data_IF_762115805473
#
_entry.id   IF_762115805473
#
_cell.length_a   1.000
_cell.length_b   1.000
_cell.length_c   1.000
_cell.angle_alpha   90.00
_cell.angle_beta   90.00
_cell.angle_gamma   90.00
#
_symmetry.space_group_name_H-M   'P 1'
#
loop_
_entity.id
_entity.type
_entity.pdbx_description
1 polymer ?
#
# COMPACT_ATOMS: atom_id res chain seq x y z
N UNK A 1 -23.94 17.45 -25.85
CA UNK A 1 -23.20 17.95 -24.26
C UNK A 1 -24.17 17.12 -23.24
N UNK A 2 -23.15 15.88 -22.91
CA UNK A 2 -22.08 15.69 -22.66
C UNK A 2 -21.79 15.45 -21.11
N UNK A 3 -22.37 14.31 -20.61
CA UNK A 3 -22.24 13.89 -19.66
C UNK A 3 -22.03 11.92 -20.13
N UNK A 4 -20.49 12.19 -19.51
CA UNK A 4 -19.71 11.05 -19.45
C UNK A 4 -19.64 10.76 -17.80
N UNK A 5 -20.46 10.23 -17.36
CA UNK A 5 -21.00 9.13 -16.46
C UNK A 5 -20.57 7.94 -16.75
N UNK A 6 -19.39 7.52 -17.32
CA UNK A 6 -18.63 6.33 -17.86
C UNK A 6 -17.33 6.26 -17.09
N UNK A 7 -17.14 5.18 -16.24
CA UNK A 7 -17.04 4.11 -15.99
C UNK A 7 -17.33 4.04 -14.08
N UNK A 8 -18.32 4.20 -13.66
CA UNK A 8 -18.64 3.28 -12.46
C UNK A 8 -19.70 1.69 -12.47
N UNK A 9 -18.43 1.30 -12.94
CA UNK A 9 -19.19 -0.31 -13.19
C UNK A 9 -19.59 -0.41 -11.97
N UNK A 10 -20.91 -1.31 -12.21
CA UNK A 10 -21.74 -1.99 -10.85
C UNK A 10 -21.02 -2.90 -10.02
N UNK A 11 -20.41 -2.26 -8.62
CA UNK A 11 -19.92 -2.58 -7.42
C UNK A 11 -21.01 -2.46 -6.70
N UNK A 12 -21.81 -2.87 -5.55
CA UNK A 12 -22.49 -2.51 -4.93
C UNK A 12 -21.49 -1.45 -3.46
N UNK A 13 -19.83 -1.47 -3.80
CA UNK A 13 -19.18 -1.01 -3.47
C UNK A 13 -18.33 0.34 -3.64
N UNK A 14 -17.94 1.51 -3.08
CA UNK A 14 -17.01 2.31 -3.40
C UNK A 14 -15.86 2.28 -3.04
N UNK A 15 -15.18 2.32 -3.83
CA UNK A 15 -13.06 2.56 -3.33
C UNK A 15 -12.71 3.83 -3.53
N UNK A 16 -11.99 4.39 -2.75
CA UNK A 16 -11.46 5.81 -3.13
C UNK A 16 -11.30 6.79 -1.48
N UNK A 17 -11.25 7.89 -1.95
CA UNK A 17 -10.77 9.03 -0.93
C UNK A 17 -12.61 9.94 -0.39
N UNK A 18 -13.03 9.50 0.57
CA UNK A 18 -13.87 10.83 0.43
C UNK A 18 -13.12 12.02 1.61
N UNK A 19 -13.41 13.01 1.14
CA UNK A 19 -13.26 14.33 1.96
C UNK A 19 -14.38 15.12 2.36
N UNK A 20 -14.31 15.48 3.80
CA UNK A 20 -15.35 16.21 4.28
C UNK A 20 -14.55 17.57 5.39
N UNK A 21 -15.75 18.29 4.63
CA UNK A 21 -15.74 19.61 5.26
C UNK A 21 -16.20 19.49 6.83
N UNK A 22 -15.12 19.85 7.89
CA UNK A 22 -15.66 19.88 9.68
C UNK A 22 -15.50 20.95 9.84
N UNK A 23 -15.65 22.15 9.22
CA UNK A 23 -15.55 23.53 9.85
C UNK A 23 -16.72 23.71 11.06
N UNK A 24 -17.89 23.34 11.13
CA UNK A 24 -19.17 22.82 11.71
C UNK A 24 -19.06 21.34 12.15
N UNK A 25 -18.51 21.14 13.26
CA UNK A 25 -18.00 20.08 13.94
C UNK A 25 -18.97 19.23 13.83
N UNK A 26 -20.67 19.55 14.51
CA UNK A 26 -21.81 18.60 14.45
C UNK A 26 -22.16 18.52 13.18
N UNK A 27 -21.63 19.11 12.26
CA UNK A 27 -22.58 19.00 10.22
C UNK A 27 -21.27 18.37 9.57
N UNK A 28 -20.65 17.67 9.60
CA UNK A 28 -19.39 17.16 8.34
C UNK A 28 -20.87 16.91 7.27
N UNK A 29 -19.61 17.18 6.13
CA UNK A 29 -20.17 17.85 4.73
C UNK A 29 -19.12 17.30 3.79
N UNK A 30 -19.35 15.99 2.96
CA UNK A 30 -18.70 15.52 2.11
C UNK A 30 -18.82 16.53 1.07
N UNK A 31 -17.11 16.66 0.15
CA UNK A 31 -16.98 17.88 -0.63
C UNK A 31 -16.73 17.31 -1.68
N UNK A 32 -16.07 16.16 -1.17
CA UNK A 32 -15.63 15.45 -2.82
C UNK A 32 -15.26 13.53 -2.27
N UNK A 33 -15.29 13.56 -3.50
CA UNK A 33 -15.02 11.91 -3.35
C UNK A 33 -14.19 11.53 -4.66
N UNK A 34 -13.04 11.20 -4.01
CA UNK A 34 -11.94 10.72 -5.26
C UNK A 34 -12.29 9.09 -5.30
N UNK A 35 -12.47 8.83 -6.89
CA UNK A 35 -12.95 6.90 -6.71
C UNK A 35 -11.60 6.56 -7.05
N UNK A 36 -10.96 5.56 -6.74
CA UNK A 36 -10.16 4.23 -7.32
C UNK A 36 -10.43 2.96 -7.83
N UNK A 37 -10.07 2.88 -9.16
CA UNK A 37 -9.94 1.35 -9.89
C UNK A 37 -9.40 0.59 -8.68
N UNK A 38 -10.16 -1.23 -8.53
CA UNK A 38 -9.27 -1.94 -7.79
C UNK A 38 -10.11 -1.90 -6.00
N UNK A 39 -9.04 -2.29 -5.27
CA UNK A 39 -10.03 -2.81 -3.95
C UNK A 39 -9.98 -1.09 -2.95
N UNK A 40 -8.93 -0.33 -3.28
CA UNK A 40 -8.87 1.52 -2.53
C UNK A 40 -7.97 0.84 -1.86
N UNK A 41 -8.19 2.13 -0.96
CA UNK A 41 -7.39 2.39 -0.05
C UNK A 41 -7.32 1.68 1.27
N UNK A 42 -6.26 1.25 1.99
CA UNK A 42 -6.20 0.77 3.01
C UNK A 42 -5.72 1.84 4.12
N UNK A 43 -4.66 2.24 4.23
CA UNK A 43 -4.25 3.29 4.91
C UNK A 43 -4.14 4.82 4.34
N UNK A 44 -4.63 5.77 5.61
CA UNK A 44 -4.41 7.12 4.94
C UNK A 44 -3.21 7.80 6.33
N UNK A 45 -2.24 8.54 5.56
CA UNK A 45 -1.82 9.42 6.18
C UNK A 45 -1.49 11.19 5.31
N UNK A 46 -2.43 11.69 6.77
CA UNK A 46 -2.66 13.24 5.96
C UNK A 46 -2.53 13.53 7.58
N UNK A 47 -1.71 15.25 7.47
CA UNK A 47 -1.33 15.58 8.79
C UNK A 47 -2.09 17.14 8.20
N UNK A 48 -2.34 17.41 7.46
CA UNK A 48 -3.17 18.95 6.98
C UNK A 48 -2.23 19.20 5.71
N UNK A 49 -2.63 20.63 5.41
CA UNK A 49 -1.93 21.21 4.11
C UNK A 49 -2.41 20.50 2.43
N UNK A 50 -1.32 20.40 1.91
CA UNK A 50 -1.76 20.36 0.37
C UNK A 50 -1.97 18.67 0.27
N UNK A 51 -0.88 17.78 0.81
CA UNK A 51 -0.56 16.21 0.61
C UNK A 51 -1.12 14.99 1.33
N UNK A 52 -2.17 14.10 1.11
CA UNK A 52 -2.42 13.29 1.79
C UNK A 52 -1.20 11.53 0.91
N UNK A 53 -1.31 10.92 1.50
CA UNK A 53 -0.75 9.81 1.16
C UNK A 53 -1.09 8.43 1.42
N UNK A 54 -1.21 7.49 0.82
CA UNK A 54 -2.02 6.47 0.81
C UNK A 54 -1.62 5.21 0.64
N UNK A 55 -2.19 4.09 1.06
CA UNK A 55 -1.52 2.73 0.47
C UNK A 55 -2.82 2.49 0.05
N UNK A 56 -2.70 1.77 -1.45
CA UNK A 56 -4.27 1.52 -2.03
C UNK A 56 -3.56 0.44 -3.36
N UNK A 57 -4.90 -0.06 -3.24
CA UNK A 57 -4.78 -1.33 -4.38
C UNK A 57 -5.67 -1.09 -5.49
N UNK A 58 -5.12 -0.60 -6.69
CA UNK A 58 -5.55 -0.19 -7.75
C UNK A 58 -5.41 -0.98 -8.98
N UNK A 59 -5.94 -0.96 -9.75
CA UNK A 59 -6.22 -2.44 -11.15
C UNK A 59 -5.02 -2.30 -11.63
N UNK A 60 -4.35 -3.64 -11.86
CA UNK A 60 -3.04 -3.94 -12.92
C UNK A 60 -1.67 -4.24 -11.49
N UNK A 61 -2.48 -3.97 -10.51
CA UNK A 61 -1.39 -4.21 -9.14
C UNK A 61 -0.90 -5.69 -8.13
N UNK A 62 -0.54 -5.85 -7.94
CA UNK A 62 -0.27 -7.27 -7.59
C UNK A 62 -1.11 -7.13 -5.82
N UNK A 63 -0.93 -5.97 -5.18
CA UNK A 63 -1.31 -5.64 -3.80
C UNK A 63 -1.35 -4.32 -3.44
N UNK A 64 -1.17 -3.63 -2.23
CA UNK A 64 -0.93 -2.59 -2.23
C UNK A 64 -0.01 -1.57 -2.26
N UNK A 65 -0.19 -0.49 -3.17
CA UNK A 65 1.17 0.45 -3.48
C UNK A 65 1.17 1.48 -3.07
N UNK A 66 2.17 2.58 -3.23
CA UNK A 66 1.85 3.93 -2.28
C UNK A 66 1.32 4.76 -3.67
N UNK A 67 0.97 5.72 -2.93
CA UNK A 67 0.12 6.85 -3.72
C UNK A 67 0.06 8.25 -3.08
N UNK A 68 0.75 9.37 -3.55
CA UNK A 68 0.62 10.58 -3.65
C UNK A 68 -0.86 11.16 -3.62
N UNK A 69 -1.44 12.02 -3.10
CA UNK A 69 -2.64 12.91 -3.56
C UNK A 69 -2.37 14.09 -3.03
N UNK A 70 -3.03 14.75 -4.20
CA UNK A 70 -2.72 16.38 -4.31
C UNK A 70 -3.89 17.07 -3.57
N UNK A 71 -4.13 17.52 -2.81
CA UNK A 71 -5.59 18.22 -2.43
C UNK A 71 -5.27 20.21 -2.43
N UNK A 72 -4.62 20.27 -3.31
CA UNK A 72 -4.74 21.72 -4.13
C UNK A 72 -6.13 22.42 -3.57
N UNK A 73 -6.96 21.40 -4.46
CA UNK A 73 -7.99 22.14 -4.04
C UNK A 73 -9.25 20.71 -3.51
N UNK A 74 -9.47 20.30 -2.41
CA UNK A 74 -9.73 19.32 -1.86
C UNK A 74 -11.25 19.21 -2.16
N UNK A 75 -11.93 19.58 -3.30
CA UNK A 75 -13.37 19.40 -4.32
C UNK A 75 -12.77 19.00 -5.12
N UNK A 76 -11.60 18.56 -5.41
CA UNK A 76 -11.20 18.31 -6.85
C UNK A 76 -9.51 17.44 -6.50
N UNK A 77 -9.83 16.48 -5.41
CA UNK A 77 -8.68 15.64 -5.30
C UNK A 77 -8.07 14.77 -6.24
N UNK A 78 -7.12 14.40 -6.67
CA UNK A 78 -5.90 14.02 -7.95
C UNK A 78 -4.81 12.96 -7.06
N UNK A 79 -4.83 11.78 -7.44
CA UNK A 79 -3.70 11.16 -7.43
C UNK A 79 -2.21 11.69 -8.22
N UNK A 80 -1.62 12.21 -7.73
CA UNK A 80 -0.54 13.23 -8.28
C UNK A 80 0.65 11.95 -8.78
N UNK A 81 1.16 10.98 -7.60
CA UNK A 81 2.17 10.04 -7.59
C UNK A 81 2.23 8.81 -7.49
N UNK A 82 2.79 7.94 -8.04
CA UNK A 82 3.15 6.46 -7.77
C UNK A 82 4.18 5.77 -7.06
N UNK A 83 4.27 4.98 -6.16
CA UNK A 83 5.67 4.04 -6.06
C UNK A 83 4.93 2.58 -5.77
N UNK A 84 5.49 1.39 -6.06
CA UNK A 84 5.40 0.47 -5.84
C UNK A 84 6.98 -0.60 -6.09
N UNK A 85 6.97 -1.64 -5.10
CA UNK A 85 7.85 -2.54 -5.15
C UNK A 85 8.27 -3.02 -6.20
N UNK A 86 9.37 -3.55 -7.03
CA UNK A 86 10.06 -4.59 -8.49
C UNK A 86 8.95 -5.74 -8.28
N UNK A 87 8.19 -5.85 -9.79
CA UNK A 87 7.64 -7.14 -9.80
C UNK A 87 5.77 -6.89 -8.88
N UNK A 88 5.49 -5.84 -8.84
CA UNK A 88 3.88 -5.49 -8.62
C UNK A 88 2.98 -5.00 -9.42
N UNK A 89 3.60 -4.52 -10.67
CA UNK A 89 2.94 -3.76 -11.46
C UNK A 89 3.08 -5.07 -12.67
N UNK A 90 1.43 -5.85 -12.71
CA UNK A 90 1.33 -6.96 -13.60
C UNK A 90 0.62 -6.41 -14.86
N UNK A 91 0.19 -5.04 -14.81
CA UNK A 91 -0.38 -4.76 -16.19
C UNK A 91 0.88 -4.10 -17.07
N UNK A 92 2.10 -3.97 -16.72
CA UNK A 92 3.07 -3.94 -17.31
C UNK A 92 4.15 -4.99 -17.43
N UNK A 93 3.43 -6.75 -16.81
CA UNK A 93 4.60 -7.47 -17.42
C UNK A 93 5.51 -7.79 -16.26
N UNK A 94 5.12 -6.64 -14.96
CA UNK A 94 6.29 -7.47 -13.92
C UNK A 94 6.10 -8.94 -13.20
N UNK A 95 6.76 -8.92 -13.05
CA UNK A 95 6.67 -10.60 -12.29
C UNK A 95 7.58 -10.40 -10.81
N UNK A 96 6.04 -11.15 -9.66
CA UNK A 96 7.10 -10.73 -8.03
C UNK A 96 8.57 -12.04 -8.51
N UNK A 97 9.21 -11.40 -7.69
CA UNK A 97 10.69 -11.90 -7.59
C UNK A 97 10.92 -12.62 -6.25
N UNK A 98 10.04 -12.21 -5.45
CA UNK A 98 10.01 -12.83 -3.77
C UNK A 98 9.49 -14.21 -3.62
N UNK A 99 9.93 -14.71 -2.66
CA UNK A 99 9.31 -16.41 -2.51
C UNK A 99 7.73 -16.46 -2.37
N UNK A 100 7.51 -17.79 -2.74
CA UNK A 100 6.45 -18.31 -2.89
C UNK A 100 5.70 -18.26 -1.63
N UNK A 101 4.25 -17.76 -1.48
CA UNK A 101 3.32 -17.26 0.16
C UNK A 101 3.50 -16.30 0.28
N UNK A 102 4.92 -15.64 0.10
CA UNK A 102 4.70 -14.17 0.72
C UNK A 102 4.05 -12.49 0.48
N UNK A 103 4.04 -11.68 0.76
CA UNK A 103 2.53 -10.69 0.54
C UNK A 103 3.51 -9.04 0.53
N UNK A 104 3.88 -9.02 -0.49
CA UNK A 104 4.69 -7.67 -0.75
C UNK A 104 3.60 -6.50 -0.56
N UNK A 105 2.94 -6.05 0.06
CA UNK A 105 1.97 -5.21 0.25
C UNK A 105 2.55 -3.78 1.16
N UNK A 106 2.47 -2.28 0.43
CA UNK A 106 2.20 -1.72 1.29
C UNK A 106 1.48 -1.55 2.29
N UNK A 107 1.62 -1.83 4.08
CA UNK A 107 0.91 -1.64 5.02
C UNK A 107 0.49 -0.11 5.25
N UNK A 108 1.59 0.41 5.32
CA UNK A 108 1.41 2.20 5.43
C UNK A 108 2.57 2.97 5.31
N UNK A 109 2.89 4.18 5.26
CA UNK A 109 3.83 4.82 4.89
C UNK A 109 3.66 6.06 5.87
N UNK A 110 4.42 6.86 6.64
CA UNK A 110 4.68 8.01 7.10
C UNK A 110 5.48 8.38 6.71
N UNK A 111 5.19 10.12 6.56
CA UNK A 111 6.37 11.28 5.93
C UNK A 111 6.93 11.92 7.45
N UNK A 112 8.29 12.07 7.12
CA UNK A 112 8.61 13.07 7.77
C UNK A 112 9.15 13.95 6.72
N UNK A 113 9.24 15.28 6.62
CA UNK A 113 9.42 16.01 5.44
C UNK A 113 8.98 15.90 4.20
N UNK A 114 10.39 15.55 3.12
CA UNK A 114 10.67 14.93 2.34
C UNK A 114 11.00 13.74 2.69
N UNK A 115 10.85 12.83 3.01
CA UNK A 115 10.85 11.37 3.48
C UNK A 115 9.67 10.55 4.00
N UNK A 116 9.19 9.64 2.62
CA UNK A 116 8.50 8.69 3.35
C UNK A 116 8.89 7.18 3.64
N UNK A 117 8.39 7.05 5.49
CA UNK A 117 8.94 5.28 5.08
C UNK A 117 7.53 4.96 5.36
N UNK A 118 7.77 3.38 3.98
CA UNK A 118 7.66 2.83 3.71
C UNK A 118 7.12 1.57 4.27
N UNK A 119 6.34 1.54 5.16
CA UNK A 119 6.24 -0.78 5.79
C UNK A 119 5.28 -1.42 4.72
N UNK A 120 6.37 -2.46 4.02
CA UNK A 120 5.33 -3.45 3.38
C UNK A 120 5.46 -5.01 4.15
N UNK A 121 4.29 -5.28 4.40
CA UNK A 121 3.84 -6.45 4.88
C UNK A 121 5.42 -7.79 5.28
N UNK A 122 5.62 -8.82 4.35
CA UNK A 122 6.63 -9.38 4.24
C UNK A 122 8.15 -8.68 2.87
N UNK A 123 7.59 -7.30 2.81
CA UNK A 123 8.68 -6.68 1.70
C UNK A 123 9.41 -5.58 2.69
N UNK A 124 9.37 -5.64 4.04
CA UNK A 124 10.36 -4.85 4.43
C UNK A 124 10.27 -3.42 4.38
N UNK A 125 11.02 -2.58 4.70
CA UNK A 125 11.07 -0.79 4.65
C UNK A 125 11.56 -0.47 3.09
N UNK A 126 11.09 0.61 2.81
CA UNK A 126 11.26 1.69 1.83
C UNK A 126 11.54 3.06 2.40
N UNK A 127 12.32 3.60 2.20
CA UNK A 127 12.23 5.30 2.32
C UNK A 127 12.12 5.62 0.53
N UNK A 128 11.34 6.37 0.77
CA UNK A 128 11.07 7.10 -0.33
C UNK A 128 11.67 8.65 0.28
N UNK A 129 11.86 9.10 -1.35
CA UNK A 129 11.98 11.01 -1.60
C UNK A 129 10.71 11.29 -2.24
N UNK A 130 10.32 12.20 -1.44
CA UNK A 130 9.49 12.98 -2.05
C UNK A 130 8.93 14.44 -2.07
N UNK A 131 10.53 14.91 -2.22
CA UNK A 131 10.15 16.64 -2.70
C UNK A 131 9.09 16.82 -3.72
N UNK A 132 9.39 16.00 -5.00
CA UNK A 132 8.58 15.57 -6.12
C UNK A 132 7.30 14.64 -5.48
N UNK A 133 6.62 15.33 -5.17
CA UNK A 133 4.83 14.50 -4.56
C UNK A 133 4.52 13.31 -5.98
N UNK A 134 4.99 14.34 -7.24
CA UNK A 134 4.28 13.68 -8.43
C UNK A 134 5.23 12.65 -8.65
N UNK A 135 6.45 12.25 -8.60
CA UNK A 135 7.76 11.45 -8.58
C UNK A 135 8.68 10.78 -7.19
N UNK A 136 7.99 10.04 -6.57
CA UNK A 136 8.59 9.36 -5.37
C UNK A 136 9.71 8.72 -6.06
N UNK A 137 10.99 8.64 -5.25
CA UNK A 137 12.12 8.59 -5.42
C UNK A 137 12.85 7.36 -4.63
N UNK A 138 13.26 6.14 -4.94
CA UNK A 138 13.49 4.90 -3.90
C UNK A 138 14.97 5.73 -3.13
N UNK A 139 15.05 5.85 -2.00
CA UNK A 139 16.58 6.45 -1.49
C UNK A 139 16.97 4.64 -0.68
N UNK A 140 16.07 4.48 -0.81
CA UNK A 140 16.66 2.94 0.24
C UNK A 140 15.44 1.66 0.40
N UNK A 141 15.75 0.42 0.41
CA UNK A 141 14.53 -0.78 0.67
C UNK A 141 15.55 -1.84 1.06
N UNK A 142 15.24 -2.07 2.42
CA UNK A 142 15.91 -3.32 2.96
C UNK A 142 14.39 -3.96 3.77
N UNK A 143 15.00 -5.70 3.10
CA UNK A 143 14.23 -6.67 3.65
C UNK A 143 14.64 -7.06 4.95
N UNK A 144 14.50 -7.51 5.82
CA UNK A 144 15.08 -8.40 6.97
C UNK A 144 14.28 -10.08 6.77
N UNK A 145 13.53 -9.94 5.92
CA UNK A 145 13.24 -11.49 5.72
C UNK A 145 13.20 -12.46 4.88
N UNK A 146 14.05 -13.20 5.05
CA UNK A 146 14.13 -14.69 6.24
C UNK A 146 15.47 -13.65 6.66
N UNK A 147 15.37 -13.88 8.15
CA UNK A 147 14.57 -14.65 9.37
C UNK A 147 13.71 -14.11 9.90
N UNK A 148 13.57 -12.62 9.90
CA UNK A 148 12.56 -12.33 11.31
C UNK A 148 11.01 -11.91 10.82
N UNK A 149 10.57 -12.85 10.13
CA UNK A 149 9.14 -13.03 9.94
C UNK A 149 8.11 -13.85 10.97
N UNK A 150 7.31 -13.94 11.41
CA UNK A 150 6.54 -14.66 12.34
C UNK A 150 5.76 -15.81 11.92
N UNK A 151 6.38 -17.17 11.49
CA UNK A 151 6.44 -18.18 11.26
C UNK A 151 6.46 -19.01 12.46
N UNK A 152 5.35 -19.72 13.18
CA UNK A 152 5.37 -20.55 14.08
C UNK A 152 5.41 -22.29 12.98
N UNK A 153 6.68 -22.86 13.12
CA UNK A 153 6.39 -23.86 12.12
C UNK A 153 5.95 -24.81 12.57
N UNK A 154 4.44 -25.17 12.06
CA UNK A 154 3.59 -26.56 12.85
C UNK A 154 4.55 -27.28 11.80
N UNK A 155 5.33 -28.18 13.47
CA UNK A 155 6.03 -29.58 13.08
C UNK A 155 7.73 -29.02 12.68
N UNK A 156 8.34 -28.79 14.20
CA UNK A 156 9.70 -28.96 14.33
C UNK A 156 9.53 -30.66 14.18
N UNK A 157 10.18 -31.26 13.29
CA UNK A 157 10.92 -32.74 12.96
C UNK A 157 12.19 -32.60 14.12
N UNK A 158 11.55 -33.45 14.93
CA UNK A 158 12.71 -33.87 15.83
C UNK A 158 12.69 -35.39 15.84
N UNK A 159 13.81 -35.29 14.87
CA UNK A 159 14.63 -36.72 14.65
C UNK A 159 15.72 -36.42 15.07
N UNK A 160 16.05 -36.99 16.45
CA UNK A 160 17.08 -36.66 17.32
C UNK A 160 18.04 -37.92 16.62
N UNK A 161 18.99 -37.74 16.38
CA UNK A 161 20.56 -39.34 16.36
C UNK A 161 20.04 -40.58 17.30
N UNK A 162 19.91 -41.47 16.23
CA UNK A 162 19.82 -42.96 16.65
C UNK A 162 20.98 -43.12 17.77
N UNK A 163 20.42 -44.24 18.81
CA UNK A 163 21.38 -44.78 20.09
C UNK A 163 20.70 -46.61 19.65
N UNK A 164 21.95 -46.71 18.99
CA UNK A 164 21.98 -48.81 18.98
C UNK A 164 21.76 -49.22 20.29
N UNK A 165 21.21 -50.09 20.46
CA UNK A 165 21.48 -50.91 21.67
C UNK A 165 20.39 -51.76 21.95
N UNK A 166 19.76 -53.16 22.16
CA UNK A 166 21.02 -53.82 22.09
C UNK A 166 20.35 -55.13 23.29
N UNK A 167 19.36 -56.44 22.65
CA UNK A 167 19.85 -57.44 23.56
C UNK A 167 18.70 -57.69 25.15
N UNK A 168 17.94 -58.95 24.08
CA UNK A 168 16.89 -59.73 25.03
C UNK A 168 15.81 -59.35 26.15
#
# INVERSE_FOLDING_TARGET
>A
MGETVSDVQDKGWSAGLRIFDISVAEKPREISFLSLNGIGIHRIWYVGGRWAYVSALIDGFSDYIFLTIDLADPRKPEVAGRWWLPGMNQATGETPQWPEGKRYALHHAIIAGDTAYGSWRDGGLTLLDVQDRAQPKLISHRNWSPPFWRRYPHRAAASGPGAAGGAR
#
